data_IF_963485314169
#
_entry.id   IF_963485314169
#
_cell.length_a   1.000
_cell.length_b   1.000
_cell.length_c   1.000
_cell.angle_alpha   90.00
_cell.angle_beta   90.00
_cell.angle_gamma   90.00
#
_symmetry.space_group_name_H-M   'P 1'
#
loop_
_entity.id
_entity.type
_entity.pdbx_description
1 polymer ?
#
# COMPACT_ATOMS: atom_id res chain seq x y z
N UNK A 1 34.07 15.54 -15.86
CA UNK A 1 33.74 17.04 -16.24
C UNK A 1 34.11 17.39 -14.52
N UNK A 2 35.12 18.69 -14.53
CA UNK A 2 35.45 19.05 -13.35
C UNK A 2 34.42 20.15 -13.03
N UNK A 3 34.05 20.10 -11.70
CA UNK A 3 33.49 20.82 -10.72
C UNK A 3 34.69 21.00 -9.52
N UNK A 4 35.35 22.22 -9.65
CA UNK A 4 36.14 22.45 -9.19
C UNK A 4 36.95 23.46 -9.64
N UNK A 5 36.40 24.67 -10.23
CA UNK A 5 37.32 25.77 -10.73
C UNK A 5 37.15 26.85 -10.80
N UNK A 6 38.03 27.80 -9.68
CA UNK A 6 38.56 28.80 -9.19
C UNK A 6 37.29 29.69 -8.90
N UNK A 7 37.38 29.89 -7.37
CA UNK A 7 36.68 31.28 -6.32
C UNK A 7 36.81 31.06 -5.26
N UNK A 8 37.32 31.48 -4.19
CA UNK A 8 37.23 31.37 -2.74
C UNK A 8 35.82 31.84 -2.09
N UNK A 9 34.53 31.76 -2.77
CA UNK A 9 33.49 32.09 -2.43
C UNK A 9 32.41 31.00 -2.84
N UNK A 10 31.38 30.36 -2.06
CA UNK A 10 30.72 29.49 -2.50
C UNK A 10 30.64 28.11 -3.51
N UNK A 11 31.44 27.20 -2.86
CA UNK A 11 31.59 25.94 -3.02
C UNK A 11 29.75 25.21 -2.62
N UNK A 12 28.96 25.59 -3.33
CA UNK A 12 27.46 24.73 -2.58
C UNK A 12 27.58 23.77 -3.50
N UNK A 13 27.72 22.58 -3.00
CA UNK A 13 27.13 21.12 -3.82
C UNK A 13 26.20 21.13 -2.08
N UNK A 14 25.09 22.00 -1.98
CA UNK A 14 23.76 21.39 -1.72
C UNK A 14 23.04 20.91 -2.86
N UNK A 15 23.38 19.74 -2.73
CA UNK A 15 22.42 18.69 -3.15
C UNK A 15 21.07 18.32 -2.55
N UNK A 16 20.29 19.71 -2.63
CA UNK A 16 18.86 19.15 -2.41
C UNK A 16 19.25 17.99 -3.06
N UNK A 17 18.83 16.96 -2.35
CA UNK A 17 17.68 15.77 -2.38
C UNK A 17 16.39 16.49 -2.19
N UNK A 18 15.95 16.54 -3.88
CA UNK A 18 14.59 16.92 -4.06
C UNK A 18 14.03 15.49 -3.50
N UNK A 19 13.13 15.99 -1.89
CA UNK A 19 12.35 15.37 -1.44
C UNK A 19 11.13 15.42 -2.42
N UNK A 20 10.99 14.45 -3.66
CA UNK A 20 10.13 14.17 -4.47
C UNK A 20 8.96 14.72 -3.83
N UNK A 21 8.35 15.50 -3.89
CA UNK A 21 6.82 16.64 -3.99
C UNK A 21 6.01 15.52 -3.46
N UNK A 22 5.84 15.59 -1.92
CA UNK A 22 4.55 15.75 -1.48
C UNK A 22 3.28 16.61 -1.96
N UNK A 23 3.54 17.51 -2.73
CA UNK A 23 2.86 18.58 -3.50
C UNK A 23 1.95 18.34 -4.31
N UNK A 24 1.22 16.96 -4.84
CA UNK A 24 0.40 16.75 -5.20
C UNK A 24 -0.94 15.50 -4.66
N UNK A 25 -0.74 14.99 -3.65
CA UNK A 25 -1.69 14.40 -3.02
C UNK A 25 -3.03 14.98 -2.73
N UNK A 26 -3.78 14.38 -4.15
CA UNK A 26 -5.56 14.84 -3.97
C UNK A 26 -6.21 14.34 -3.04
N UNK A 27 -6.68 15.24 -2.08
CA UNK A 27 -7.76 15.09 -1.26
C UNK A 27 -8.86 14.57 -1.59
N UNK A 28 -9.36 13.72 -0.94
CA UNK A 28 -11.16 13.43 -1.26
C UNK A 28 -11.08 13.57 -0.14
N UNK A 29 -13.07 13.75 -0.16
CA UNK A 29 -13.51 13.75 1.16
C UNK A 29 -14.69 12.69 0.79
N UNK A 30 -15.15 11.52 2.05
CA UNK A 30 -15.79 10.51 1.77
C UNK A 30 -17.07 10.77 2.94
N UNK A 31 -18.14 10.10 2.86
CA UNK A 31 -19.22 9.75 3.61
C UNK A 31 -19.42 8.60 4.27
N UNK A 32 -18.93 8.33 5.41
CA UNK A 32 -18.63 7.02 5.93
C UNK A 32 -19.88 7.16 7.28
N UNK A 33 -20.61 5.50 7.28
CA UNK A 33 -21.47 5.26 8.74
C UNK A 33 -20.37 5.52 9.69
N UNK A 34 -21.04 5.79 10.99
CA UNK A 34 -20.22 5.86 12.46
C UNK A 34 -19.63 4.89 12.84
N UNK A 35 -19.92 3.62 12.46
CA UNK A 35 -20.10 2.61 13.20
C UNK A 35 -18.60 1.93 12.14
N UNK A 36 -18.98 2.11 10.94
CA UNK A 36 -17.68 1.82 9.96
C UNK A 36 -16.38 2.82 10.14
N UNK A 37 -16.77 3.43 10.62
CA UNK A 37 -15.39 4.82 10.59
C UNK A 37 -14.97 4.16 11.90
N UNK A 38 -15.20 3.80 13.15
CA UNK A 38 -14.94 2.93 14.44
C UNK A 38 -14.28 1.95 13.95
N UNK A 39 -14.35 0.85 13.29
CA UNK A 39 -14.34 0.08 13.16
C UNK A 39 -12.84 0.15 12.35
N UNK A 40 -12.67 0.81 11.32
CA UNK A 40 -11.59 1.30 10.13
C UNK A 40 -10.48 2.10 11.06
N UNK A 41 -10.91 2.84 12.24
CA UNK A 41 -10.07 3.55 12.81
C UNK A 41 -9.54 2.74 14.15
N UNK A 42 -10.25 1.60 14.45
CA UNK A 42 -9.61 0.80 15.67
C UNK A 42 -8.30 0.07 15.20
N UNK A 43 -8.95 -0.60 13.29
CA UNK A 43 -7.79 -1.51 12.53
C UNK A 43 -7.04 -0.50 12.25
N UNK A 44 -6.24 0.87 12.09
CA UNK A 44 -5.05 1.56 11.71
C UNK A 44 -4.73 1.60 13.11
N UNK A 45 -5.44 1.68 14.32
CA UNK A 45 -4.64 2.14 15.24
C UNK A 45 -3.81 0.73 15.92
N UNK A 46 -4.45 -0.48 15.69
CA UNK A 46 -4.06 -1.93 15.86
C UNK A 46 -2.89 -1.98 15.25
N UNK A 47 -3.03 -1.36 13.86
CA UNK A 47 -1.98 -1.73 12.96
C UNK A 47 -0.42 -0.39 13.14
N UNK A 48 -0.81 0.15 14.40
CA UNK A 48 0.53 1.56 14.37
C UNK A 48 0.24 2.48 13.07
N UNK A 49 -0.48 2.52 12.18
CA UNK A 49 -0.58 3.49 11.48
C UNK A 49 -1.50 4.80 11.32
N UNK A 50 -1.28 5.80 10.57
CA UNK A 50 -2.58 6.93 10.65
C UNK A 50 -3.14 6.35 9.91
N UNK A 51 -4.50 6.96 10.43
CA UNK A 51 -6.51 6.70 9.95
C UNK A 51 -6.02 6.73 8.01
N UNK A 52 -5.27 8.18 7.82
CA UNK A 52 -5.15 8.23 6.20
C UNK A 52 -4.35 7.19 5.63
N UNK A 53 -3.35 6.87 6.37
CA UNK A 53 -1.98 6.08 5.59
C UNK A 53 -2.33 4.93 5.09
N UNK A 54 -3.57 3.91 6.90
CA UNK A 54 -4.33 3.31 6.51
C UNK A 54 -5.28 2.89 5.13
N UNK A 55 -5.57 4.42 5.22
CA UNK A 55 -6.98 4.25 3.82
C UNK A 55 -6.36 4.01 2.43
N UNK A 56 -5.47 4.79 2.32
CA UNK A 56 -4.24 4.70 1.21
C UNK A 56 -3.98 3.37 0.58
N UNK A 57 -3.23 2.63 2.05
CA UNK A 57 -2.90 1.12 1.65
C UNK A 57 -4.28 -0.01 1.48
N UNK A 58 -5.22 0.37 2.45
CA UNK A 58 -5.97 -0.41 1.44
C UNK A 58 -7.07 -0.46 0.60
N UNK A 59 -6.74 1.43 -0.01
CA UNK A 59 -7.03 1.92 -1.43
C UNK A 59 -6.02 1.15 -2.54
N UNK A 60 -4.87 0.69 -2.12
CA UNK A 60 -3.55 0.30 -2.79
C UNK A 60 -4.23 -1.00 -2.95
N UNK A 61 -4.43 -1.63 -2.30
CA UNK A 61 -4.48 -3.10 -2.16
C UNK A 61 -5.74 -3.37 -2.97
N UNK A 62 -7.08 -2.83 -2.41
CA UNK A 62 -7.77 -2.97 -3.56
C UNK A 62 -8.21 -2.61 -5.19
N UNK A 63 -7.21 -1.61 -5.42
CA UNK A 63 -6.65 -1.67 -6.95
C UNK A 63 -5.91 -3.24 -7.38
N UNK A 64 -5.26 -3.60 -6.51
CA UNK A 64 -4.63 -4.54 -7.40
C UNK A 64 -5.22 -5.75 -7.34
N UNK A 65 -5.98 -5.95 -6.38
CA UNK A 65 -7.07 -7.43 -6.41
C UNK A 65 -7.74 -6.66 -7.86
N UNK A 66 -8.62 -5.51 -7.92
CA UNK A 66 -9.31 -5.20 -8.88
C UNK A 66 -8.55 -5.34 -10.76
N UNK A 67 -7.39 -5.30 -10.50
CA UNK A 67 -6.38 -5.34 -11.75
C UNK A 67 -5.97 -6.22 -11.62
N UNK A 68 -6.45 -7.63 -11.38
CA UNK A 68 -5.91 -9.25 -11.38
C UNK A 68 -4.14 -8.96 -10.68
N UNK A 69 -3.96 -8.60 -9.87
CA UNK A 69 -2.47 -7.99 -9.83
C UNK A 69 -2.37 -9.06 -8.19
N UNK A 70 -3.21 -9.16 -7.34
CA UNK A 70 -3.37 -9.80 -6.09
C UNK A 70 -4.77 -10.33 -6.58
N UNK A 71 -4.25 -11.73 -5.48
CA UNK A 71 -5.87 -12.48 -6.06
C UNK A 71 -6.11 -12.77 -4.33
N UNK A 72 -7.37 -12.52 -3.67
CA UNK A 72 -7.81 -13.22 -2.31
C UNK A 72 -7.51 -14.13 -2.08
N UNK A 73 -7.27 -15.08 -1.63
CA UNK A 73 -6.76 -16.28 -1.05
C UNK A 73 -8.21 -16.09 0.16
N UNK A 74 -9.18 -17.36 -0.57
CA UNK A 74 -10.87 -17.73 -0.40
C UNK A 74 -10.26 -18.59 1.13
N UNK A 75 -10.38 -18.47 2.29
CA UNK A 75 -10.14 -19.27 3.43
C UNK A 75 -10.81 -20.40 3.26
N UNK A 76 -12.12 -20.81 3.08
CA UNK A 76 -12.76 -21.55 2.75
C UNK A 76 -11.67 -22.62 2.11
N UNK A 77 -10.74 -22.26 0.85
CA UNK A 77 -10.23 -22.94 0.33
C UNK A 77 -8.61 -23.59 1.33
N UNK A 78 -8.41 -22.88 2.37
CA UNK A 78 -7.51 -23.35 3.03
C UNK A 78 -7.75 -24.24 4.31
N UNK A 79 -8.63 -24.79 3.94
CA UNK A 79 -9.60 -26.36 4.90
C UNK A 79 -8.58 -27.45 4.06
N UNK A 80 -7.78 -28.13 4.75
CA UNK A 80 -7.50 -29.68 4.04
C UNK A 80 -7.92 -30.72 4.57
N UNK A 81 -9.79 -30.64 4.49
CA UNK A 81 -10.74 -31.67 4.74
C UNK A 81 -11.44 -32.08 3.35
N UNK A 82 -11.09 -31.28 2.42
CA UNK A 82 -11.66 -31.81 1.44
C UNK A 82 -10.71 -32.03 0.02
N UNK A 83 -9.91 -32.42 0.31
CA UNK A 83 -8.74 -32.76 -0.46
C UNK A 83 -8.83 -34.39 -0.84
N UNK A 84 -10.14 -35.11 -0.77
CA UNK A 84 -10.35 -36.53 -1.15
C UNK A 84 -11.20 -36.23 -2.58
N UNK A 85 -10.55 -36.14 -4.06
CA UNK A 85 -10.26 -35.98 -5.64
C UNK A 85 -10.08 -37.49 -5.41
N UNK A 86 -11.00 -38.50 -5.57
CA UNK A 86 -11.21 -39.32 -6.00
C UNK A 86 -10.07 -39.88 -7.30
N UNK A 87 -8.97 -40.73 -7.04
CA UNK A 87 -7.88 -41.05 -8.39
C UNK A 87 -8.97 -42.21 -9.09
N UNK A 88 -9.50 -42.04 -9.98
CA UNK A 88 -10.00 -43.20 -10.94
C UNK A 88 -8.77 -43.78 -11.35
N UNK A 89 -8.52 -44.95 -10.87
CA UNK A 89 -7.48 -45.60 -11.26
C UNK A 89 -8.43 -46.57 -12.81
N UNK A 90 -7.98 -46.03 -13.87
CA UNK A 90 -8.23 -46.38 -15.24
C UNK A 90 -7.08 -47.11 -15.59
N UNK A 91 -6.74 -48.45 -15.40
CA UNK A 91 -5.96 -49.62 -16.14
C UNK A 91 -5.79 -50.42 -15.93
#
# INVERSE_FOLDING_TARGET
MSCCGGDDNNCGCEGDEKVENSEDMMNFSFVMDKEMFAEINEAADNNNMKFEEFIYNCIEVGLAITAGDLALIDTDQLDPEDDDVEVDEED
#
